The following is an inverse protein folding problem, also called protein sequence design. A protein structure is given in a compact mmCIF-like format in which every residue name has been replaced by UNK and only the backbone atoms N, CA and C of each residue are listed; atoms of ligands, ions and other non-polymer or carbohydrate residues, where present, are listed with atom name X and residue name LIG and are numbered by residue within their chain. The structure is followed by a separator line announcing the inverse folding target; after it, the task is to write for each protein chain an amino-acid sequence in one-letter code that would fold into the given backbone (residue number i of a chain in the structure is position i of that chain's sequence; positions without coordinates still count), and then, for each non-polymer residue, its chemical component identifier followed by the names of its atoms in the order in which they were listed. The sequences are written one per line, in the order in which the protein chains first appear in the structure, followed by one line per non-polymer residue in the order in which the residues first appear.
data_IF_188846035305
#
_entry.id   IF_188846035305
#
_cell.length_a   1.000
_cell.length_b   1.000
_cell.length_c   1.000
_cell.angle_alpha   90.00
_cell.angle_beta   90.00
_cell.angle_gamma   90.00
#
_symmetry.space_group_name_H-M   'P 1'
#
loop_
_entity.id
_entity.type
_entity.pdbx_description
1 polymer ?
#
# COMPACT_ATOMS: atom_id res chain seq x y z
N UNK A 1 12.31 -0.71 -8.91
CA UNK A 1 10.69 -1.36 -8.72
C UNK A 1 10.37 -1.77 -7.50
N UNK A 2 11.27 -1.34 -6.37
CA UNK A 2 11.01 -2.44 -5.02
C UNK A 2 9.90 -1.27 -4.13
N UNK A 3 9.98 -0.18 -3.99
CA UNK A 3 8.75 0.67 -3.34
C UNK A 3 7.74 -0.40 -3.59
N UNK A 4 7.04 -0.46 -4.98
CA UNK A 4 5.76 -0.85 -5.18
C UNK A 4 5.64 -2.45 -5.05
N UNK A 5 6.64 -3.50 -4.99
CA UNK A 5 6.54 -5.24 -4.92
C UNK A 5 6.27 -5.23 -3.34
N UNK A 6 5.05 -5.82 -3.29
CA UNK A 6 5.39 -6.59 -2.28
C UNK A 6 6.22 -7.56 -2.17
N UNK A 7 7.03 -7.72 -1.03
CA UNK A 7 7.97 -9.20 -1.17
C UNK A 7 7.45 -10.45 -1.05
N UNK A 8 7.39 -11.41 -1.33
CA UNK A 8 6.84 -12.81 -1.86
C UNK A 8 7.74 -13.72 -1.52
N UNK A 9 7.90 -14.17 -0.04
CA UNK A 9 9.04 -15.04 0.75
C UNK A 9 8.29 -16.17 -0.10
N UNK A 10 9.62 -17.42 -0.66
CA UNK A 10 9.06 -18.34 -1.46
C UNK A 10 8.81 -19.59 0.43
N UNK A 11 9.34 -19.47 0.74
CA UNK A 11 9.19 -20.77 2.18
C UNK A 11 9.14 -19.91 3.51
N UNK A 12 7.91 -18.61 3.61
CA UNK A 12 7.94 -18.07 4.51
C UNK A 12 6.98 -18.79 5.82
N UNK A 13 7.19 -19.51 6.84
CA UNK A 13 6.62 -20.15 7.68
C UNK A 13 5.36 -19.27 8.16
N UNK A 14 4.00 -20.02 7.77
CA UNK A 14 2.84 -19.16 8.42
C UNK A 14 2.17 -19.20 9.52
N UNK A 15 2.63 -17.65 10.02
CA UNK A 15 1.96 -17.83 11.58
C UNK A 15 0.58 -18.18 11.37
N UNK A 16 -0.10 -18.90 11.61
CA UNK A 16 -1.59 -18.86 12.03
C UNK A 16 -2.51 -18.15 12.92
N UNK A 17 -1.68 -18.52 14.19
CA UNK A 17 -1.98 -17.73 15.31
C UNK A 17 -2.01 -16.13 15.47
N UNK A 18 -1.00 -15.26 14.58
CA UNK A 18 -1.10 -13.86 13.75
C UNK A 18 -1.96 -13.48 12.94
N UNK A 19 -1.96 -14.54 11.88
CA UNK A 19 -2.88 -14.30 10.84
C UNK A 19 -4.21 -14.37 11.39
N UNK A 20 -4.74 -15.38 12.97
CA UNK A 20 -6.38 -15.06 13.19
C UNK A 20 -6.08 -13.65 14.20
N UNK A 21 -5.03 -13.24 14.63
CA UNK A 21 -5.12 -11.65 15.07
C UNK A 21 -5.34 -10.99 14.14
N UNK A 22 -4.78 -10.99 13.30
CA UNK A 22 -5.18 -9.84 11.91
C UNK A 22 -6.43 -9.88 11.23
N UNK A 23 -6.98 -10.97 11.07
CA UNK A 23 -8.09 -11.27 10.50
C UNK A 23 -9.52 -10.75 11.79
N UNK A 24 -9.05 -10.69 12.83
CA UNK A 24 -9.70 -10.15 13.89
C UNK A 24 -9.84 -8.51 13.61
N UNK A 25 -8.47 -8.02 13.53
CA UNK A 25 -8.50 -6.55 13.41
C UNK A 25 -8.83 -5.69 11.73
N UNK A 26 -9.49 -6.59 11.24
CA UNK A 26 -10.05 -6.40 9.57
C UNK A 26 -11.48 -5.26 9.92
N UNK A 27 -11.83 -5.35 10.99
CA UNK A 27 -12.60 -4.17 11.50
C UNK A 27 -12.21 -2.97 11.67
N UNK A 28 -11.36 -2.54 12.27
CA UNK A 28 -10.45 -1.44 12.41
C UNK A 28 -10.18 -0.62 10.71
N UNK A 29 -10.34 0.40 10.71
CA UNK A 29 -9.81 1.31 9.75
C UNK A 29 -8.34 1.43 9.23
N UNK A 30 -7.41 1.43 10.51
CA UNK A 30 -6.19 1.23 10.25
C UNK A 30 -5.55 0.21 11.55
N UNK A 31 -5.01 -0.82 10.78
CA UNK A 31 -4.13 -2.25 11.87
C UNK A 31 -2.93 -1.62 11.77
N UNK A 32 -1.97 -1.55 13.05
CA UNK A 32 -0.41 -0.78 13.00
C UNK A 32 0.47 -1.68 13.61
N UNK A 33 1.25 -2.43 12.85
CA UNK A 33 1.82 -3.44 13.09
C UNK A 33 3.83 -3.09 13.32
N UNK A 34 3.83 -3.35 14.47
CA UNK A 34 5.00 -3.03 14.89
C UNK A 34 5.84 -3.70 15.87
N UNK A 35 7.08 -4.18 15.72
CA UNK A 35 8.32 -5.18 16.26
C UNK A 35 9.51 -4.90 16.06
N UNK A 36 10.35 -5.74 16.40
CA UNK A 36 11.94 -5.00 16.52
C UNK A 36 12.60 -5.51 14.86
N UNK A 37 13.08 -5.00 14.83
CA UNK A 37 14.54 -5.71 13.20
C UNK A 37 14.34 -6.94 13.08
N UNK A 38 14.29 -7.96 12.15
CA UNK A 38 14.17 -9.04 12.41
C UNK A 38 13.20 -10.30 12.75
N UNK A 39 12.22 -9.39 13.21
CA UNK A 39 10.59 -10.15 13.28
C UNK A 39 10.18 -10.86 12.59
N UNK A 40 10.53 -10.40 11.58
CA UNK A 40 9.59 -10.46 10.41
C UNK A 40 8.40 -10.24 10.08
N UNK A 41 8.20 -9.15 10.50
CA UNK A 41 6.88 -8.19 10.24
C UNK A 41 6.52 -8.14 8.71
N UNK A 42 7.50 -7.40 8.18
CA UNK A 42 7.36 -7.51 6.48
C UNK A 42 7.14 -9.23 5.76
N UNK A 43 7.39 -10.48 6.25
CA UNK A 43 6.86 -11.78 6.03
C UNK A 43 5.70 -11.76 5.93
N UNK A 44 5.30 -10.96 7.51
CA UNK A 44 3.69 -11.80 8.12
C UNK A 44 3.01 -10.98 7.17
N UNK A 45 2.99 -10.08 7.36
CA UNK A 45 1.92 -9.34 6.23
C UNK A 45 1.80 -9.42 5.31
N UNK A 46 3.05 -10.17 4.35
CA UNK A 46 3.03 -10.20 2.93
C UNK A 46 2.61 -11.81 3.20
N UNK A 47 2.95 -12.59 3.76
CA UNK A 47 2.32 -14.17 3.65
C UNK A 47 0.68 -13.97 3.82
N UNK A 48 0.48 -13.08 5.00
CA UNK A 48 -0.94 -13.32 5.40
C UNK A 48 -1.50 -12.65 4.37
N UNK A 49 -1.40 -11.69 3.38
CA UNK A 49 -2.33 -10.81 2.23
C UNK A 49 -2.32 -12.29 1.42
N UNK A 50 -1.12 -13.08 0.87
CA UNK A 50 -0.86 -14.23 0.18
C UNK A 50 -1.69 -15.21 0.36
N UNK A 51 -2.05 -15.87 1.53
CA UNK A 51 -2.94 -17.12 2.26
C UNK A 51 -4.39 -16.29 2.02
N UNK A 52 -4.40 -15.05 2.35
CA UNK A 52 -6.07 -14.48 2.85
C UNK A 52 -6.34 -14.02 1.13
N UNK A 53 -5.89 -14.29 0.08
CA UNK A 53 -6.59 -13.91 -1.30
C UNK A 53 -6.35 -12.44 -1.07
N UNK A 54 -5.98 -11.50 -0.07
CA UNK A 54 -6.23 -10.07 -0.03
C UNK A 54 -6.13 -9.06 -1.63
N UNK A 55 -6.56 -8.67 -1.90
CA UNK A 55 -6.68 -7.23 -2.96
C UNK A 55 -5.39 -6.69 -2.32
N UNK A 56 -4.12 -6.26 -2.59
CA UNK A 56 -3.32 -5.39 -1.79
C UNK A 56 -2.72 -4.41 -3.00
N UNK A 57 -2.73 -2.73 -2.41
CA UNK A 57 -1.91 -2.15 -2.89
C UNK A 57 -0.08 -1.97 -1.94
N UNK A 58 0.97 -2.46 -2.36
CA UNK A 58 1.81 -1.88 -1.49
C UNK A 58 2.99 -1.27 -2.07
N UNK A 59 2.98 -0.29 -0.53
CA UNK A 59 3.81 0.88 -0.62
C UNK A 59 4.77 1.02 0.53
N UNK A 60 6.25 0.67 0.08
CA UNK A 60 7.19 1.16 1.10
C UNK A 60 7.76 2.83 1.18
N UNK A 61 7.31 3.28 2.50
CA UNK A 61 7.83 4.64 2.49
C UNK A 61 9.11 4.41 3.15
N UNK A 62 10.11 5.48 2.66
CA UNK A 62 11.58 5.45 2.84
C UNK A 62 11.86 7.00 2.77
N UNK A 63 12.66 7.21 3.04
CA UNK A 63 13.75 8.94 3.12
C UNK A 63 13.36 9.50 1.56
N UNK A 64 13.57 8.58 0.42
CA UNK A 64 13.31 9.27 -0.99
C UNK A 64 11.89 9.87 -1.10
N UNK A 65 10.46 9.78 -0.39
CA UNK A 65 9.83 10.61 -0.31
C UNK A 65 9.22 11.56 0.16
N UNK A 66 10.46 12.13 0.97
CA UNK A 66 10.57 13.40 1.33
C UNK A 66 10.17 14.52 0.44
N UNK A 67 9.80 14.03 -0.84
CA UNK A 67 9.52 15.45 -2.31
C UNK A 67 8.16 14.21 -2.66
N UNK A 68 7.11 15.31 -2.38
CA UNK A 68 5.62 14.87 -2.65
C UNK A 68 5.19 14.15 -4.17
N UNK A 69 6.27 14.92 -4.79
CA UNK A 69 5.90 14.82 -6.47
C UNK A 69 6.29 13.22 -6.23
N UNK A 70 7.37 12.87 -5.93
CA UNK A 70 8.14 11.47 -6.04
C UNK A 70 7.11 10.44 -5.17
N UNK A 71 6.28 11.04 -4.04
CA UNK A 71 5.32 9.77 -3.34
C UNK A 71 4.37 9.52 -4.54
N UNK A 72 3.42 10.81 -4.84
CA UNK A 72 2.45 10.47 -5.38
C UNK A 72 2.56 9.86 -6.95
N UNK A 73 4.20 10.09 -7.35
CA UNK A 73 4.15 9.46 -8.59
C UNK A 73 4.14 8.00 -8.51
N UNK A 74 4.85 7.50 -7.39
CA UNK A 74 5.66 6.12 -7.35
C UNK A 74 4.24 5.63 -6.28
N UNK A 75 3.29 6.55 -5.24
CA UNK A 75 1.84 5.94 -5.16
C UNK A 75 0.68 5.33 -6.46
N UNK A 76 1.03 6.10 -7.51
CA UNK A 76 0.41 6.16 -8.81
C UNK A 76 1.05 4.31 -9.58
N UNK A 77 2.26 4.30 -9.51
CA UNK A 77 2.48 3.04 -10.02
C UNK A 77 2.15 1.74 -9.24
N UNK A 78 1.83 2.39 -8.12
CA UNK A 78 1.74 1.12 -7.03
C UNK A 78 -0.19 0.55 -7.42
N UNK A 79 -1.12 1.91 -7.80
CA UNK A 79 -1.99 1.71 -7.60
C UNK A 79 -2.30 1.19 -9.26
N UNK A 80 -1.48 1.50 -10.17
CA UNK A 80 -1.81 0.74 -11.38
C UNK A 80 -0.85 -0.41 -11.60
N UNK A 81 -0.53 -1.39 -10.74
CA UNK A 81 0.04 -2.71 -10.45
C UNK A 81 -1.11 -3.45 -9.40
N UNK A 82 -1.67 -2.71 -8.47
CA UNK A 82 -3.14 -3.15 -7.76
C UNK A 82 -4.33 -3.83 -9.07
N UNK A 83 -4.53 -2.55 -9.84
CA UNK A 83 -5.91 -2.30 -10.39
C UNK A 83 -5.52 -2.25 -12.13
N UNK A 84 -4.77 -3.16 -12.60
CA UNK A 84 -4.44 -3.11 -14.12
C UNK A 84 -5.19 -2.58 -15.38
N UNK A 85 -6.99 -3.08 -14.87
CA UNK A 85 -7.67 -3.00 -15.35
C UNK A 85 -8.18 -1.43 -15.59
N UNK A 86 -7.88 -0.88 -14.84
CA UNK A 86 -7.70 0.81 -14.53
C UNK A 86 -7.03 1.54 -15.39
N UNK A 87 -7.25 1.98 -17.00
CA UNK A 87 -6.38 2.52 -17.82
C UNK A 87 -6.07 4.14 -17.26
N UNK A 88 -7.32 4.50 -16.80
CA UNK A 88 -6.84 6.21 -16.32
C UNK A 88 -6.00 6.42 -15.03
N UNK A 89 -4.48 7.32 -15.97
CA UNK A 89 -3.61 7.35 -14.66
C UNK A 89 -4.25 8.14 -13.13
N UNK A 90 -3.52 8.19 -12.06
CA UNK A 90 -3.96 9.06 -10.97
C UNK A 90 -3.07 10.19 -11.41
N UNK A 91 -3.74 11.67 -10.85
CA UNK A 91 -3.55 12.67 -11.00
C UNK A 91 -1.89 12.38 -10.98
N UNK A 92 -1.08 13.81 -11.54
CA UNK A 92 0.27 13.48 -10.70
C UNK A 92 0.67 15.44 -10.32
N UNK A 93 1.26 15.33 -9.51
CA UNK A 93 1.42 16.47 -9.02
C UNK A 93 2.29 17.25 -9.63
N UNK A 94 2.12 18.73 -10.11
CA UNK A 94 2.47 19.40 -10.85
C UNK A 94 2.87 20.55 -9.98
N UNK A 95 3.57 21.33 -10.23
CA UNK A 95 3.74 22.91 -9.38
C UNK A 95 2.58 23.97 -9.34
N UNK A 96 1.96 23.64 -10.43
CA UNK A 96 0.60 24.38 -10.17
C UNK A 96 -0.45 24.01 -8.74
N UNK A 97 -0.14 22.80 -8.60
CA UNK A 97 -1.25 22.25 -7.38
C UNK A 97 -0.70 22.11 -6.21
N UNK A 98 1.10 23.06 -6.11
CA UNK A 98 1.38 23.26 -4.94
C UNK A 98 0.81 23.84 -3.70
N UNK A 99 -0.05 25.39 -4.25
CA UNK A 99 -1.16 26.00 -3.68
C UNK A 99 -2.42 25.39 -3.42
N UNK A 100 -2.75 24.86 -3.85
CA UNK A 100 -3.67 23.61 -3.22
C UNK A 100 -3.66 22.01 -3.41
N UNK A 101 -2.42 22.10 -2.47
CA UNK A 101 -1.71 20.21 -2.65
C UNK A 101 -3.15 19.71 -1.58
N UNK A 102 -3.74 19.76 -0.71
CA UNK A 102 -4.42 19.25 0.55
C UNK A 102 -5.68 19.09 -0.37
N UNK A 103 -6.74 19.70 -1.79
CA UNK A 103 -7.24 19.51 -2.83
C UNK A 103 -6.96 18.32 -3.49
N UNK A 104 -5.85 18.59 -4.38
CA UNK A 104 -4.58 17.72 -4.77
C UNK A 104 -5.05 16.40 -4.55
N UNK A 105 -4.55 16.17 -3.01
CA UNK A 105 -4.24 15.18 -2.21
C UNK A 105 -5.59 14.20 -1.73
N UNK A 106 -6.89 14.93 -1.65
CA UNK A 106 -8.35 14.67 -1.67
C UNK A 106 -8.47 13.50 -2.53
N UNK A 107 -8.80 14.79 -4.07
CA UNK A 107 -8.93 14.08 -5.18
C UNK A 107 -8.05 12.64 -5.30
N UNK A 108 -6.82 12.90 -5.10
CA UNK A 108 -6.20 11.75 -5.84
C UNK A 108 -6.41 10.67 -4.70
N UNK A 109 -6.83 10.77 -3.56
CA UNK A 109 -7.17 9.40 -2.20
C UNK A 109 -8.21 8.97 -3.41
N UNK A 110 -9.04 9.87 -3.41
CA UNK A 110 -10.58 9.59 -3.63
C UNK A 110 -10.74 8.62 -5.09
N UNK A 111 -10.00 9.40 -5.85
CA UNK A 111 -9.77 8.37 -7.10
C UNK A 111 -9.27 7.16 -7.13
N UNK A 112 -7.88 6.75 -6.05
CA UNK A 112 -7.00 5.66 -5.86
C UNK A 112 -8.02 4.61 -5.38
N UNK A 113 -9.24 5.20 -3.98
CA UNK A 113 -10.05 4.22 -2.74
C UNK A 113 -10.51 3.67 -4.04
N UNK A 114 -11.62 4.44 -5.08
CA UNK A 114 -12.20 4.14 -6.08
C UNK A 114 -11.71 3.05 -7.08
N UNK A 115 -10.36 2.97 -7.12
CA UNK A 115 -9.88 1.72 -7.93
C UNK A 115 -9.36 0.62 -7.51
N UNK A 116 -9.61 0.52 -5.80
CA UNK A 116 -8.76 -0.52 -5.26
C UNK A 116 -10.24 -1.06 -4.30
N UNK A 117 -10.11 -2.52 -4.86
CA UNK A 117 -11.94 -3.12 -3.96
C UNK A 117 -11.30 -3.11 -2.15
N UNK A 118 -12.37 -3.00 -1.59
CA UNK A 118 -12.00 -3.02 -0.37
C UNK A 118 -12.13 -4.72 -0.10
N UNK A 119 -11.05 -5.24 0.70
CA UNK A 119 -10.88 -6.76 0.90
C UNK A 119 -12.24 -7.30 2.11
#
# INVERSE_FOLDING_TARGET
MVKISRPTPKDAYLRQRLFKQLDRMRSFAVTWVSAPAGSGKTTLVSSYIEHRKIPCLWYQLDQGDGDLATFFYYLGQAAKKAAPRKRKPLPMLTPEYLQGLHIFALRYFEELCARVKPP
#
